data_IF_809317139929
#
_entry.id   IF_809317139929
#
_cell.length_a   1.000
_cell.length_b   1.000
_cell.length_c   1.000
_cell.angle_alpha   90.00
_cell.angle_beta   90.00
_cell.angle_gamma   90.00
#
_symmetry.space_group_name_H-M   'P 1'
#
loop_
_entity.id
_entity.type
_entity.pdbx_description
1 polymer ?
#
# COMPACT_ATOMS: atom_id res chain seq x y z
N UNK A 1 5.42 18.15 23.80
CA UNK A 1 6.07 17.63 22.95
C UNK A 1 6.15 17.58 21.76
N UNK A 2 7.18 18.39 20.52
CA UNK A 2 6.77 18.34 19.31
C UNK A 2 7.14 17.18 18.63
N UNK A 3 6.33 16.85 17.66
CA UNK A 3 7.07 15.63 17.19
C UNK A 3 8.07 16.20 15.96
N UNK A 4 9.13 16.21 16.33
CA UNK A 4 10.55 16.37 15.38
C UNK A 4 10.50 15.59 14.06
N UNK A 5 9.90 16.25 13.16
CA UNK A 5 10.09 15.75 11.69
C UNK A 5 10.96 14.88 11.34
N UNK A 6 10.80 13.37 11.00
CA UNK A 6 11.54 12.85 10.81
C UNK A 6 12.32 13.15 9.87
N UNK A 7 13.98 12.67 9.36
CA UNK A 7 15.07 12.94 8.19
C UNK A 7 14.47 11.95 7.39
N UNK A 8 14.90 12.31 5.90
CA UNK A 8 14.49 11.26 5.01
C UNK A 8 15.28 9.70 5.08
N UNK A 9 16.44 9.98 5.78
CA UNK A 9 17.07 8.93 5.81
C UNK A 9 16.43 7.48 7.10
N UNK A 10 16.04 8.92 8.00
CA UNK A 10 15.29 8.08 9.37
C UNK A 10 13.47 7.38 8.84
N UNK A 11 13.32 7.83 7.56
CA UNK A 11 12.21 7.67 6.57
C UNK A 11 12.08 6.81 6.25
N UNK A 12 13.44 6.38 5.86
CA UNK A 12 13.56 5.01 4.52
C UNK A 12 13.74 4.07 5.50
N UNK A 13 14.71 4.20 6.49
CA UNK A 13 14.88 3.05 7.61
C UNK A 13 13.70 2.40 8.16
N UNK A 14 12.75 3.14 8.80
CA UNK A 14 11.51 3.16 9.35
C UNK A 14 10.89 2.30 8.17
N UNK A 15 10.42 2.72 7.19
CA UNK A 15 10.24 1.72 5.78
C UNK A 15 10.74 0.41 5.76
N UNK A 16 11.79 0.36 5.92
CA UNK A 16 12.47 -0.97 5.73
C UNK A 16 12.52 -1.96 6.85
N UNK A 17 12.36 -1.55 8.06
CA UNK A 17 11.76 -2.02 9.27
C UNK A 17 10.34 -2.74 9.42
N UNK A 18 9.17 -1.83 8.98
CA UNK A 18 8.21 -2.29 8.97
C UNK A 18 8.03 -3.25 8.04
N UNK A 19 8.91 -2.96 6.41
CA UNK A 19 8.99 -4.05 5.27
C UNK A 19 9.13 -5.49 6.08
N UNK A 20 10.32 -5.26 6.92
CA UNK A 20 10.70 -6.94 7.40
C UNK A 20 10.30 -7.36 8.10
N UNK A 21 9.41 -6.73 9.18
CA UNK A 21 8.62 -6.69 9.87
C UNK A 21 6.98 -7.83 9.49
N UNK A 22 6.92 -7.46 8.08
CA UNK A 22 5.95 -7.66 7.78
C UNK A 22 5.63 -8.55 5.96
N UNK A 23 6.84 -9.46 6.33
CA UNK A 23 7.53 -9.92 4.84
C UNK A 23 6.44 -10.36 3.88
N UNK A 24 6.52 -9.87 2.66
CA UNK A 24 5.34 -10.32 1.48
C UNK A 24 5.06 -11.80 1.40
N UNK A 25 6.50 -12.37 1.27
CA UNK A 25 6.29 -14.34 1.36
C UNK A 25 5.59 -14.65 2.33
N UNK A 26 5.36 -13.68 3.51
CA UNK A 26 4.48 -14.78 5.05
C UNK A 26 3.17 -14.07 4.95
N UNK A 27 2.72 -13.67 3.60
CA UNK A 27 0.94 -12.64 4.04
C UNK A 27 -0.14 -13.87 3.29
N UNK A 28 -0.49 -14.68 3.75
CA UNK A 28 -1.77 -15.63 3.28
C UNK A 28 -2.78 -14.82 2.17
N UNK A 29 -2.75 -15.19 1.36
CA UNK A 29 -3.84 -14.40 0.51
C UNK A 29 -4.86 -15.06 0.33
N UNK A 30 -5.83 -13.92 1.22
CA UNK A 30 -7.36 -14.74 1.51
C UNK A 30 -7.91 -14.67 0.12
N UNK A 31 -8.57 -16.04 -0.36
CA UNK A 31 -8.92 -15.85 -1.78
C UNK A 31 -10.23 -15.41 -1.65
N UNK A 32 -10.27 -14.27 -2.70
CA UNK A 32 -11.49 -13.20 -3.05
C UNK A 32 -13.23 -14.02 -2.26
N UNK A 33 -13.18 -14.73 -2.90
CA UNK A 33 -14.56 -15.59 -2.21
C UNK A 33 -14.82 -15.52 -0.67
N UNK A 34 -13.67 -15.44 0.19
CA UNK A 34 -14.16 -15.49 1.51
C UNK A 34 -13.90 -14.46 2.39
N UNK A 35 -13.89 -12.97 1.09
CA UNK A 35 -13.75 -11.92 1.62
C UNK A 35 -15.45 -11.25 1.96
N UNK A 36 -15.69 -10.52 2.40
CA UNK A 36 -17.24 -9.50 2.40
C UNK A 36 -17.19 -8.47 1.55
N UNK A 37 -18.44 -9.19 1.07
CA UNK A 37 -18.90 -7.91 -0.73
C UNK A 37 -18.94 -6.83 -0.67
N UNK A 38 -19.11 -6.10 1.12
CA UNK A 38 -18.21 -4.10 0.96
C UNK A 38 -16.65 -4.54 0.73
N UNK A 39 -15.82 -5.52 1.10
CA UNK A 39 -14.61 -5.78 0.65
C UNK A 39 -14.12 -5.94 -0.96
N UNK A 40 -14.95 -6.06 -1.38
CA UNK A 40 -14.88 -6.83 -2.56
C UNK A 40 -14.81 -5.13 -3.33
N UNK A 41 -16.14 -4.96 -3.70
CA UNK A 41 -16.60 -3.53 -4.00
C UNK A 41 -15.31 -2.53 -4.07
N UNK A 42 -14.85 -2.19 -2.60
CA UNK A 42 -14.10 -0.91 -2.16
C UNK A 42 -12.73 -1.85 -2.86
N UNK A 43 -12.39 -2.78 -2.98
CA UNK A 43 -11.12 -3.48 -3.68
C UNK A 43 -11.22 -3.14 -5.19
N UNK A 44 -12.02 -3.35 -5.75
CA UNK A 44 -12.58 -3.33 -7.21
C UNK A 44 -12.52 -1.49 -7.40
N UNK A 45 -13.08 -0.46 -6.67
CA UNK A 45 -13.24 1.02 -6.69
C UNK A 45 -11.41 1.36 -6.52
N UNK A 46 -10.60 0.92 -5.43
CA UNK A 46 -9.17 1.41 -5.57
C UNK A 46 -8.33 1.06 -6.31
N UNK A 47 -8.49 -0.30 -6.71
CA UNK A 47 -7.58 -0.85 -7.77
C UNK A 47 -8.33 -0.12 -9.16
N UNK A 48 -8.88 0.64 -9.89
CA UNK A 48 -9.21 1.19 -10.89
C UNK A 48 -8.72 2.96 -10.72
N UNK A 49 -8.68 3.20 -9.28
CA UNK A 49 -8.46 4.43 -8.59
C UNK A 49 -6.58 4.55 -9.13
N UNK A 50 -6.34 3.49 -8.91
CA UNK A 50 -4.40 3.18 -8.64
C UNK A 50 -3.91 3.00 -9.87
N UNK A 51 -4.85 1.95 -11.19
CA UNK A 51 -4.53 2.39 -12.68
C UNK A 51 -4.37 3.68 -13.20
N UNK A 52 -5.80 4.74 -12.79
CA UNK A 52 -5.80 5.90 -13.56
C UNK A 52 -4.60 6.59 -12.83
N UNK A 53 -4.10 6.13 -11.94
CA UNK A 53 -3.28 7.25 -11.29
C UNK A 53 -2.21 7.16 -12.15
N UNK A 54 -1.89 5.58 -12.12
CA UNK A 54 -0.49 4.98 -12.72
C UNK A 54 -1.28 5.54 -14.35
N UNK A 55 -1.49 5.20 -15.05
CA UNK A 55 -1.67 6.17 -16.44
C UNK A 55 -1.83 7.40 -16.33
N UNK A 56 -2.07 8.13 -15.44
CA UNK A 56 -1.34 9.38 -15.58
C UNK A 56 -0.84 10.16 -15.29
N UNK A 57 -0.20 9.33 -14.34
CA UNK A 57 1.78 9.38 -14.08
C UNK A 57 2.19 9.07 -14.95
N UNK A 58 2.00 8.07 -15.81
CA UNK A 58 3.07 7.25 -17.05
C UNK A 58 2.84 8.06 -18.51
N UNK A 59 1.64 8.87 -18.67
CA UNK A 59 1.26 10.05 -19.79
C UNK A 59 1.79 11.58 -19.29
N UNK A 60 2.51 11.66 -17.70
CA UNK A 60 3.17 12.69 -17.52
C UNK A 60 4.48 12.68 -17.75
N UNK A 61 5.07 11.20 -17.96
CA UNK A 61 6.64 11.20 -18.16
C UNK A 61 6.79 10.71 -19.57
#
# INVERSE_FOLDING_TARGET
MTKLKRSAEQQVADEADRKAQNPVGARQTIADSHADPAFQQNHKRLRAERLAREARLKSKN
#
